data_IF_315081285638
#
_entry.id   IF_315081285638
#
_cell.length_a   1.000
_cell.length_b   1.000
_cell.length_c   1.000
_cell.angle_alpha   90.00
_cell.angle_beta   90.00
_cell.angle_gamma   90.00
#
_symmetry.space_group_name_H-M   'P 1'
#
loop_
_entity.id
_entity.type
_entity.pdbx_description
1 polymer ?
#
# COMPACT_ATOMS: atom_id res chain seq x y z
N UNK A 1 19.81 4.36 10.78
CA UNK A 1 19.63 4.36 9.61
C UNK A 1 18.52 5.79 9.27
N UNK A 2 18.93 6.76 8.59
CA UNK A 2 17.77 8.13 8.04
C UNK A 2 18.14 8.29 6.92
N UNK A 3 17.29 8.54 6.11
CA UNK A 3 17.12 9.23 4.29
C UNK A 3 15.80 10.41 4.48
N UNK A 4 16.43 11.04 4.01
CA UNK A 4 15.43 12.21 3.41
C UNK A 4 14.95 12.14 2.10
N UNK A 5 13.33 12.46 2.42
CA UNK A 5 12.05 12.44 1.71
C UNK A 5 11.68 13.67 1.85
N UNK A 6 11.05 14.55 0.72
CA UNK A 6 10.35 15.44 0.13
C UNK A 6 8.67 14.88 0.27
N UNK A 7 8.10 15.26 1.61
CA UNK A 7 6.39 15.11 1.56
C UNK A 7 5.82 16.13 0.85
N UNK A 8 4.85 15.58 0.22
CA UNK A 8 3.45 16.40 0.11
C UNK A 8 2.01 16.00 0.79
N UNK A 9 1.50 16.60 0.95
CA UNK A 9 -0.04 16.36 1.88
C UNK A 9 -0.88 15.58 0.38
N UNK A 10 -1.17 14.66 0.96
CA UNK A 10 -1.65 13.70 -0.46
C UNK A 10 -3.40 13.77 -0.31
N UNK A 11 -3.88 13.67 0.51
CA UNK A 11 -5.36 14.42 1.27
C UNK A 11 -5.33 15.27 2.19
N UNK A 12 -6.42 16.41 1.94
CA UNK A 12 -6.28 17.82 2.68
C UNK A 12 -6.97 17.32 3.99
N UNK A 13 -7.64 16.39 4.43
CA UNK A 13 -8.70 16.09 5.26
C UNK A 13 -8.08 15.31 6.18
N UNK A 14 -7.40 14.81 6.07
CA UNK A 14 -6.48 13.51 6.27
C UNK A 14 -4.71 13.45 6.49
N UNK A 15 -4.27 13.12 7.56
CA UNK A 15 -3.14 13.31 7.43
C UNK A 15 -2.26 12.28 6.55
N UNK A 16 -2.07 12.09 5.61
CA UNK A 16 -1.69 11.23 4.64
C UNK A 16 -0.85 12.21 3.88
N UNK A 17 0.70 11.80 3.91
CA UNK A 17 1.56 12.07 3.10
C UNK A 17 2.06 11.27 1.88
N UNK A 18 2.26 12.18 1.09
CA UNK A 18 2.94 11.30 -0.34
C UNK A 18 4.12 11.39 -0.41
N UNK A 19 5.22 10.92 0.25
CA UNK A 19 7.01 10.73 0.55
C UNK A 19 7.58 10.42 -1.21
N UNK A 20 8.45 11.33 -1.44
CA UNK A 20 9.40 11.25 -2.65
C UNK A 20 10.57 10.75 -1.86
N UNK A 21 11.29 9.61 -2.24
CA UNK A 21 12.30 9.53 -1.10
C UNK A 21 13.25 10.13 -2.41
N UNK A 22 14.57 10.93 -1.67
CA UNK A 22 15.32 11.38 -3.06
C UNK A 22 16.21 9.89 -2.44
N UNK A 23 17.08 8.95 -3.82
CA UNK A 23 18.12 8.09 -3.93
C UNK A 23 19.16 9.30 -4.46
N UNK A 24 20.40 8.97 -3.69
CA UNK A 24 21.73 9.45 -4.59
C UNK A 24 21.86 7.99 -5.78
N UNK A 25 22.75 8.93 -6.49
CA UNK A 25 23.29 7.69 -7.72
C UNK A 25 23.81 6.52 -7.05
N UNK A 26 24.67 6.29 -5.96
CA UNK A 26 24.96 4.75 -5.04
C UNK A 26 23.72 4.25 -4.91
N UNK A 27 22.81 4.55 -4.40
CA UNK A 27 21.58 3.94 -4.15
C UNK A 27 20.72 3.49 -4.88
N UNK A 28 20.69 3.99 -6.24
CA UNK A 28 20.19 3.40 -7.48
C UNK A 28 21.00 2.64 -8.57
N UNK A 29 22.37 2.53 -8.21
CA UNK A 29 23.25 0.97 -8.24
C UNK A 29 22.97 0.21 -7.52
N UNK A 30 23.07 0.27 -6.12
CA UNK A 30 22.10 -0.95 -5.39
C UNK A 30 21.54 -1.50 -5.67
N UNK A 31 20.44 -0.68 -5.90
CA UNK A 31 19.10 -1.38 -5.85
C UNK A 31 19.33 -2.00 -7.35
N UNK A 32 19.98 -1.30 -8.34
CA UNK A 32 20.05 -2.18 -9.08
C UNK A 32 20.64 -3.74 -9.61
N UNK A 33 21.75 -3.66 -9.02
CA UNK A 33 22.32 -4.75 -8.26
C UNK A 33 21.54 -5.97 -7.14
N UNK A 34 21.01 -5.15 -6.84
CA UNK A 34 19.94 -6.09 -5.40
C UNK A 34 19.20 -7.04 -6.46
N UNK A 35 18.47 -6.46 -7.23
CA UNK A 35 17.25 -6.53 -8.13
C UNK A 35 17.99 -7.88 -9.11
N UNK A 36 18.91 -7.20 -9.63
CA UNK A 36 19.67 -8.68 -10.09
C UNK A 36 20.11 -9.50 -9.47
N UNK A 37 20.83 -9.57 -8.44
CA UNK A 37 21.26 -10.46 -7.43
C UNK A 37 19.96 -11.79 -6.83
N UNK A 38 18.69 -10.50 -6.86
CA UNK A 38 17.69 -11.59 -6.24
C UNK A 38 17.01 -12.25 -6.98
N UNK A 39 17.07 -12.01 -8.88
CA UNK A 39 17.15 -12.77 -9.69
C UNK A 39 17.86 -14.46 -9.39
N UNK A 40 18.98 -14.35 -9.31
CA UNK A 40 20.12 -15.37 -9.45
C UNK A 40 20.33 -16.06 -7.75
N UNK A 41 20.19 -15.73 -7.02
CA UNK A 41 20.43 -16.06 -5.66
C UNK A 41 19.39 -16.18 -4.86
N UNK A 42 19.17 -17.16 -4.29
CA UNK A 42 17.47 -17.85 -3.47
C UNK A 42 18.06 -17.13 -2.11
N UNK A 43 16.92 -16.84 -1.97
CA UNK A 43 15.93 -15.34 -0.71
C UNK A 43 16.63 -15.96 0.40
N UNK A 44 17.00 -17.15 0.90
CA UNK A 44 17.71 -17.23 1.91
C UNK A 44 19.08 -16.41 2.32
N UNK A 45 19.91 -16.44 1.16
CA UNK A 45 21.26 -15.69 1.11
C UNK A 45 20.72 -14.17 1.25
N UNK A 46 19.88 -13.37 0.99
CA UNK A 46 19.47 -12.16 0.47
C UNK A 46 19.17 -11.43 1.95
N UNK A 47 18.87 -12.31 2.78
CA UNK A 47 17.65 -11.26 3.68
C UNK A 47 19.19 -10.42 4.68
N UNK A 48 20.65 -11.60 5.02
CA UNK A 48 20.87 -10.45 6.31
C UNK A 48 22.20 -9.27 5.43
N UNK A 49 21.87 -9.46 4.15
CA UNK A 49 22.40 -7.90 2.94
C UNK A 49 21.46 -7.15 3.10
N UNK A 50 19.76 -7.74 3.22
CA UNK A 50 18.82 -6.41 2.79
C UNK A 50 19.39 -6.12 4.38
N UNK A 51 18.91 -6.20 5.54
CA UNK A 51 19.06 -5.74 7.03
C UNK A 51 19.96 -4.75 6.86
N UNK A 52 21.21 -5.12 6.05
CA UNK A 52 22.40 -3.96 6.08
C UNK A 52 22.00 -2.97 5.45
N UNK A 53 21.84 -3.06 4.48
CA UNK A 53 21.84 -1.98 3.45
C UNK A 53 20.17 -1.25 3.72
N UNK A 54 19.57 -1.65 4.39
CA UNK A 54 18.77 -0.41 4.95
C UNK A 54 17.49 0.06 4.26
N UNK A 55 16.59 0.25 4.49
CA UNK A 55 15.01 0.59 4.06
C UNK A 55 14.82 1.74 2.42
N UNK A 56 15.92 2.29 2.18
CA UNK A 56 16.25 2.93 0.86
C UNK A 56 16.31 2.15 -0.25
N UNK A 57 17.10 0.50 0.13
CA UNK A 57 17.34 0.01 -1.10
C UNK A 57 15.91 -0.75 -1.68
N UNK A 58 14.88 -1.06 -0.32
CA UNK A 58 13.60 -1.56 -0.10
C UNK A 58 12.34 -0.88 -0.75
N UNK A 59 12.46 0.05 -0.39
CA UNK A 59 11.03 1.37 -0.53
C UNK A 59 11.36 1.59 -2.04
N UNK A 60 10.02 1.61 -2.54
CA UNK A 60 9.47 2.78 -4.17
C UNK A 60 10.12 3.66 -4.09
N UNK A 61 10.27 4.48 -5.20
CA UNK A 61 10.63 5.84 -4.91
C UNK A 61 9.52 6.89 -4.78
N UNK A 62 8.82 6.50 -4.46
CA UNK A 62 7.05 7.15 -3.83
C UNK A 62 6.77 6.34 -3.06
N UNK A 63 6.59 6.64 -1.82
CA UNK A 63 5.91 6.34 -0.90
C UNK A 63 4.50 6.91 0.01
N UNK A 64 3.04 6.49 0.39
CA UNK A 64 2.19 6.75 1.34
C UNK A 64 2.61 6.44 2.33
N UNK A 65 2.58 8.06 2.89
CA UNK A 65 2.47 7.46 4.89
C UNK A 65 1.42 8.30 5.02
N UNK A 66 0.45 7.04 5.62
CA UNK A 66 -0.55 7.54 6.90
C UNK A 66 -0.61 7.34 8.29
N UNK A 67 -0.35 9.17 8.60
CA UNK A 67 -0.32 9.30 10.35
C UNK A 67 -1.49 8.50 11.14
N UNK A 68 -1.36 8.12 12.02
CA UNK A 68 -2.63 8.01 13.05
C UNK A 68 -3.43 9.32 13.62
N UNK A 69 -4.40 9.75 13.57
CA UNK A 69 -5.20 10.74 14.09
C UNK A 69 -5.38 10.22 15.44
N UNK A 70 -5.33 11.15 16.35
CA UNK A 70 -5.71 11.38 17.89
C UNK A 70 -6.41 12.15 18.52
N UNK A 71 -7.54 11.75 17.69
CA UNK A 71 -8.67 12.54 17.88
C UNK A 71 -9.85 11.89 19.11
N UNK A 72 -9.69 10.43 19.26
CA UNK A 72 -10.39 9.99 20.19
C UNK A 72 -9.89 8.24 20.20
N UNK A 73 -10.22 7.86 20.81
CA UNK A 73 -9.93 5.96 20.93
C UNK A 73 -10.49 5.13 19.90
N UNK A 74 -11.66 5.26 19.01
CA UNK A 74 -12.45 5.08 17.90
C UNK A 74 -11.17 5.23 16.66
N UNK A 75 -10.42 6.48 16.55
CA UNK A 75 -9.98 6.38 15.98
C UNK A 75 -8.50 5.93 15.81
N UNK A 76 -8.22 5.84 17.49
CA UNK A 76 -7.06 4.85 17.75
C UNK A 76 -7.05 3.43 17.45
N UNK A 77 -7.80 2.60 17.31
CA UNK A 77 -8.47 1.45 17.41
C UNK A 77 -8.37 1.16 15.25
N UNK A 78 -8.91 2.02 14.82
CA UNK A 78 -9.23 2.26 13.81
C UNK A 78 -7.64 2.03 13.12
N UNK A 79 -6.87 2.93 13.80
CA UNK A 79 -5.43 2.62 13.01
C UNK A 79 -4.53 1.24 13.34
N UNK A 80 -4.75 0.64 14.32
CA UNK A 80 -4.52 -0.74 14.95
C UNK A 80 -4.82 -2.05 14.20
N UNK A 81 -6.86 -1.42 13.74
CA UNK A 81 -7.39 -2.40 12.97
C UNK A 81 -6.50 -2.39 11.55
N UNK A 82 -6.27 -1.36 11.30
CA UNK A 82 -6.02 -0.89 9.25
C UNK A 82 -4.54 -2.03 9.90
N UNK A 83 -3.46 -1.39 10.44
CA UNK A 83 -2.28 -2.26 10.77
C UNK A 83 -2.48 -3.95 10.45
N UNK A 84 -3.57 -4.22 11.24
CA UNK A 84 -3.45 -6.15 11.13
C UNK A 84 -4.09 -6.26 10.29
N UNK A 85 -5.15 -5.97 10.04
CA UNK A 85 -5.89 -6.21 8.04
C UNK A 85 -4.71 -6.26 7.29
N UNK A 86 -3.85 -5.37 7.08
CA UNK A 86 -2.87 -5.32 6.05
C UNK A 86 -1.27 -6.54 6.70
N UNK A 87 -1.52 -6.72 7.67
CA UNK A 87 -0.27 -7.39 7.87
C UNK A 87 -1.23 -8.84 8.04
N UNK A 88 -2.54 -9.16 8.15
CA UNK A 88 -3.28 -10.47 7.88
C UNK A 88 -2.87 -10.82 6.49
N UNK A 89 -3.51 -10.35 5.47
CA UNK A 89 -3.98 -9.74 3.86
C UNK A 89 -2.88 -10.07 2.85
N UNK A 90 -2.04 -10.36 3.42
CA UNK A 90 -0.52 -10.17 2.80
C UNK A 90 -0.20 -10.00 1.42
N UNK A 91 -1.32 -11.45 1.19
CA UNK A 91 -1.41 -12.16 0.28
C UNK A 91 -2.51 -11.44 -1.03
N UNK A 92 -3.04 -10.32 -0.86
CA UNK A 92 -3.72 -9.40 -1.43
C UNK A 92 -2.85 -8.27 -1.88
N UNK A 93 -2.15 -7.68 -1.29
CA UNK A 93 -1.65 -6.85 -1.76
C UNK A 93 -0.79 -6.82 -2.84
N UNK A 94 -0.11 -5.69 -3.64
CA UNK A 94 -0.29 -5.26 -5.36
C UNK A 94 -1.46 -5.49 -6.67
N UNK A 95 -2.37 -5.82 -5.96
CA UNK A 95 -3.47 -6.48 -6.79
C UNK A 95 -4.86 -5.65 -5.82
N UNK A 96 -5.26 -6.11 -5.27
CA UNK A 96 -6.62 -4.84 -4.23
C UNK A 96 -6.16 -4.24 -3.18
N UNK A 97 -5.00 -4.13 -2.88
CA UNK A 97 -4.47 -3.29 -1.63
C UNK A 97 -3.06 -2.80 -1.72
N UNK A 98 -3.19 -1.76 -1.48
CA UNK A 98 -1.29 -1.28 -1.35
C UNK A 98 -0.42 -1.91 -0.84
N UNK A 99 0.92 -2.27 -1.05
CA UNK A 99 1.42 -2.74 -0.42
C UNK A 99 2.07 -1.67 0.88
N UNK A 100 2.45 -3.17 2.04
CA UNK A 100 2.37 -2.31 3.15
C UNK A 100 3.79 -2.67 3.54
N UNK A 101 4.49 -1.36 3.75
CA UNK A 101 6.10 -1.59 4.33
C UNK A 101 6.66 -1.84 5.29
N UNK A 102 5.47 -1.68 6.73
CA UNK A 102 5.43 -1.26 7.84
C UNK A 102 5.46 -0.02 8.78
N UNK A 103 5.32 -0.03 9.65
CA UNK A 103 5.20 1.44 10.61
C UNK A 103 6.19 2.39 10.46
N UNK A 104 6.38 3.60 10.44
CA UNK A 104 6.77 4.65 10.82
C UNK A 104 6.44 5.55 11.99
N UNK A 105 7.43 6.44 11.91
CA UNK A 105 7.33 7.55 13.08
C UNK A 105 7.65 9.10 12.36
N UNK A 106 6.07 9.80 12.20
CA UNK A 106 6.87 11.08 11.94
C UNK A 106 6.49 12.32 13.21
N UNK A 107 8.04 12.59 12.99
CA UNK A 107 8.31 12.80 14.88
C UNK A 107 8.13 12.34 15.78
N UNK A 108 6.74 12.17 16.59
CA UNK A 108 6.75 11.49 17.76
C UNK A 108 5.38 10.67 17.15
N UNK A 109 4.56 10.72 15.90
CA UNK A 109 3.46 10.56 15.98
C UNK A 109 3.42 8.85 14.89
N UNK A 110 2.96 8.06 15.62
CA UNK A 110 3.31 6.38 14.51
C UNK A 110 2.24 7.01 13.53
N UNK A 111 3.17 6.07 12.02
CA UNK A 111 2.61 6.66 11.03
C UNK A 111 2.94 4.95 10.22
N UNK A 112 1.94 4.64 9.36
CA UNK A 112 1.83 3.15 8.23
C UNK A 112 2.76 3.69 7.00
N UNK A 113 3.55 3.19 6.53
CA UNK A 113 4.04 3.30 5.31
C UNK A 113 3.19 2.50 4.56
N UNK A 114 3.01 2.75 2.95
CA UNK A 114 2.03 2.15 2.06
C UNK A 114 3.32 2.25 0.86
N UNK A 115 2.62 1.39 0.06
CA UNK A 115 3.44 1.55 -2.07
C UNK A 115 2.17 2.66 -2.24
N UNK A 116 2.70 3.55 -3.42
CA UNK A 116 1.53 4.58 -4.06
C UNK A 116 0.43 3.30 -4.80
N UNK A 117 -0.70 3.83 -4.59
CA UNK A 117 -1.56 2.91 -5.61
C UNK A 117 -1.76 3.59 -7.04
N UNK A 118 -1.09 3.38 -7.80
CA UNK A 118 -1.62 3.15 -9.13
C UNK A 118 -3.23 3.61 -9.50
N UNK A 119 -4.09 4.24 -10.36
CA UNK A 119 -5.18 3.87 -10.48
C UNK A 119 -6.15 5.47 -10.11
N UNK A 120 -7.12 4.69 -10.67
CA UNK A 120 -8.37 6.11 -10.22
C UNK A 120 -9.40 5.61 -9.09
N UNK A 121 -9.55 6.54 -8.64
CA UNK A 121 -10.80 6.21 -7.25
C UNK A 121 -12.13 5.43 -7.87
N UNK A 122 -12.60 4.72 -7.25
CA UNK A 122 -13.60 4.17 -7.52
C UNK A 122 -14.76 5.09 -8.01
N UNK A 123 -14.72 6.30 -6.86
CA UNK A 123 -16.02 7.21 -7.37
C UNK A 123 -15.48 8.17 -9.01
N UNK A 124 -14.55 7.90 -9.06
CA UNK A 124 -13.92 8.60 -10.24
C UNK A 124 -13.85 7.77 -11.86
N UNK A 125 -14.43 6.64 -11.38
CA UNK A 125 -14.54 6.08 -12.35
C UNK A 125 -16.00 6.13 -13.32
N UNK A 126 -15.92 6.05 -14.68
CA UNK A 126 -16.61 6.11 -15.39
C UNK A 126 -18.14 5.11 -15.20
N UNK A 127 -19.13 4.80 -15.52
CA UNK A 127 -20.27 3.20 -15.12
C UNK A 127 -19.47 2.55 -16.03
N UNK A 128 -18.90 2.56 -17.31
CA UNK A 128 -18.12 1.23 -17.61
C UNK A 128 -17.30 0.58 -17.16
N UNK A 129 -16.22 1.63 -16.91
CA UNK A 129 -14.89 1.33 -16.15
C UNK A 129 -15.88 0.46 -14.59
N UNK A 130 -16.55 1.07 -13.66
CA UNK A 130 -17.36 0.61 -12.86
C UNK A 130 -17.71 -0.90 -12.62
N UNK A 131 -18.88 -1.06 -13.99
CA UNK A 131 -19.29 -2.36 -13.96
C UNK A 131 -18.30 -3.48 -14.39
N UNK A 132 -17.56 -3.09 -15.27
CA UNK A 132 -15.83 -4.26 -15.13
C UNK A 132 -15.18 -4.32 -13.79
N UNK A 133 -14.93 -3.39 -12.98
CA UNK A 133 -14.09 -3.65 -11.60
C UNK A 133 -15.00 -3.84 -10.11
N UNK A 134 -15.96 -3.71 -10.26
CA UNK A 134 -17.22 -3.54 -9.11
C UNK A 134 -16.72 -5.33 -8.78
N UNK A 135 -17.22 -6.37 -9.83
CA UNK A 135 -17.28 -7.60 -9.69
C UNK A 135 -16.19 -8.10 -9.00
N UNK A 136 -14.65 -7.39 -9.49
CA UNK A 136 -13.27 -8.11 -8.77
C UNK A 136 -13.05 -7.25 -7.44
N UNK A 137 -13.39 -6.42 -7.51
CA UNK A 137 -13.34 -5.44 -6.10
C UNK A 137 -14.27 -6.74 -4.89
N UNK A 138 -15.41 -6.82 -5.24
CA UNK A 138 -16.48 -7.69 -4.63
C UNK A 138 -15.76 -8.65 -4.55
N UNK A 139 -15.28 -9.67 -4.72
CA UNK A 139 -14.63 -11.29 -4.94
C UNK A 139 -13.87 -11.20 -3.93
N UNK A 140 -12.73 -9.74 -4.22
CA UNK A 140 -11.77 -9.33 -3.49
C UNK A 140 -12.46 -9.41 -1.58
N UNK A 141 -12.78 -8.43 -1.71
CA UNK A 141 -13.84 -8.11 -0.48
C UNK A 141 -14.51 -9.68 0.24
N UNK A 142 -15.21 -10.32 -0.34
CA UNK A 142 -15.82 -11.85 -0.01
C UNK A 142 -14.46 -12.27 1.34
N UNK A 143 -13.47 -12.23 0.29
CA UNK A 143 -12.21 -13.31 1.04
C UNK A 143 -11.83 -12.39 1.67
N UNK A 144 -11.74 -11.05 2.29
CA UNK A 144 -11.61 -9.83 3.32
C UNK A 144 -12.55 -10.44 4.47
N UNK A 145 -13.73 -10.91 3.93
CA UNK A 145 -14.80 -11.02 4.77
C UNK A 145 -15.02 -12.02 6.24
N UNK A 146 -15.00 -13.42 5.09
CA UNK A 146 -14.53 -14.72 5.64
C UNK A 146 -13.74 -14.70 6.45
N UNK A 147 -12.75 -14.20 6.84
CA UNK A 147 -12.33 -14.08 8.14
C UNK A 147 -12.20 -12.71 8.98
N UNK A 148 -12.92 -12.17 8.60
CA UNK A 148 -13.57 -10.72 9.85
C UNK A 148 -14.46 -11.07 9.98
N UNK A 149 -15.05 -11.70 10.67
CA UNK A 149 -16.05 -12.27 11.32
C UNK A 149 -15.93 -10.96 12.28
N UNK A 150 -17.04 -9.82 12.51
CA UNK A 150 -17.01 -9.46 13.60
C UNK A 150 -16.73 -7.38 13.13
N UNK A 151 -17.36 -6.61 12.08
CA UNK A 151 -18.09 -5.61 12.59
C UNK A 151 -18.70 -4.94 10.65
N UNK A 152 -19.97 -4.45 10.58
CA UNK A 152 -20.37 -3.85 9.50
C UNK A 152 -19.48 -3.53 8.47
N UNK A 153 -19.27 -4.87 7.87
CA UNK A 153 -18.59 -4.79 6.08
C UNK A 153 -19.73 -3.63 5.53
N UNK A 154 -20.44 -3.25 5.92
CA UNK A 154 -21.81 -2.30 4.54
C UNK A 154 -21.48 -0.87 4.52
N UNK A 155 -20.81 -0.87 6.11
CA UNK A 155 -20.59 0.77 6.13
C UNK A 155 -18.91 0.85 6.03
N UNK A 156 -18.36 -0.08 6.36
CA UNK A 156 -16.44 -0.33 6.01
C UNK A 156 -16.79 0.36 4.49
N UNK A 157 -17.42 -0.78 3.42
CA UNK A 157 -17.41 -0.19 2.38
C UNK A 157 -17.48 0.88 1.78
N UNK A 158 -18.67 1.20 2.33
CA UNK A 158 -19.43 2.18 2.32
C UNK A 158 -18.06 3.42 2.12
N UNK A 159 -17.45 3.48 3.22
CA UNK A 159 -16.25 4.56 4.08
C UNK A 159 -15.49 4.49 2.81
N UNK A 160 -15.10 3.06 2.52
CA UNK A 160 -13.67 3.20 1.84
C UNK A 160 -14.03 3.41 0.40
N UNK A 161 -15.29 3.36 -0.21
CA UNK A 161 -15.92 4.27 -1.34
C UNK A 161 -15.52 5.44 -1.82
N UNK A 162 -15.53 6.02 -0.60
CA UNK A 162 -15.20 7.93 0.13
C UNK A 162 -13.83 8.21 -0.03
N UNK A 163 -12.80 6.66 0.37
CA UNK A 163 -11.72 6.94 0.41
C UNK A 163 -10.56 6.92 -0.55
N UNK A 164 -10.93 6.95 -1.57
CA UNK A 164 -10.45 7.27 -3.44
C UNK A 164 -9.26 6.03 -3.17
N UNK A 165 -10.36 4.55 -2.87
CA UNK A 165 -8.83 4.09 -2.86
C UNK A 165 -8.60 3.61 -4.81
N UNK A 166 -7.24 4.11 -4.84
CA UNK A 166 -6.96 3.50 -6.49
C UNK A 166 -6.78 1.96 -6.90
N UNK A 167 -8.03 1.07 -7.82
CA UNK A 167 -7.57 0.17 -7.98
C UNK A 167 -6.76 0.31 -9.62
N UNK A 168 -5.52 -0.50 -8.86
CA UNK A 168 -4.29 -0.68 -9.94
C UNK A 168 -5.15 -1.77 -11.23
N UNK A 169 -5.90 -0.98 -11.84
CA UNK A 169 -6.41 -2.24 -12.98
C UNK A 169 -5.75 -2.79 -14.23
N UNK A 170 -4.36 -2.07 -14.02
CA UNK A 170 -3.34 -1.88 -15.19
C UNK A 170 -3.20 -3.78 -15.41
N UNK A 171 -2.77 -4.43 -14.51
CA UNK A 171 -2.20 -5.89 -14.57
C UNK A 171 -3.23 -6.95 -14.93
N UNK A 172 -4.69 -6.78 -13.99
CA UNK A 172 -5.35 -8.02 -14.09
C UNK A 172 -5.96 -7.56 -15.48
N UNK A 173 -6.09 -6.38 -16.66
CA UNK A 173 -6.27 -6.68 -17.58
C UNK A 173 -5.91 -7.29 -18.46
N UNK A 174 -4.28 -6.69 -18.34
CA UNK A 174 -3.50 -7.36 -19.52
C UNK A 174 -3.51 -9.40 -19.40
N UNK A 175 -3.84 -9.80 -18.10
CA UNK A 175 -4.06 -11.38 -18.13
C UNK A 175 -5.00 -11.64 -18.47
N UNK A 176 -6.16 -11.28 -18.05
CA UNK A 176 -7.43 -11.31 -18.70
C UNK A 176 -7.51 -10.94 -20.57
N UNK A 177 -6.82 -10.18 -20.53
CA UNK A 177 -6.63 -10.46 -22.37
C UNK A 177 -5.52 -11.20 -23.07
N UNK A 178 -4.69 -12.08 -22.25
CA UNK A 178 -4.07 -12.85 -22.85
C UNK A 178 -4.47 -14.32 -22.94
N UNK A 179 -6.13 -14.27 -22.78
CA UNK A 179 -6.38 -15.83 -22.75
C UNK A 179 -7.20 -15.67 -23.08
N UNK A 180 -7.75 -14.74 -24.30
CA UNK A 180 -9.16 -14.71 -24.82
C UNK A 180 -8.46 -14.78 -26.85
#
# INVERSE_FOLDING_TARGET
MTFNATGTPFDQERPVFKLDIVYTQLDKSLRFIYRWLSQRLSRIWMEPVLLLLGPKVLLPNTVILKQRVDKDEGTIAAFHTEEHVYTTYQHLQGSLMPYYYGKALCGTIPALVFSQAEGKALHELSSEEKRRALPVIERGYEELSDDLALLDMSERVRRMRNQGYCLDIKNDLLATIKKN
#
